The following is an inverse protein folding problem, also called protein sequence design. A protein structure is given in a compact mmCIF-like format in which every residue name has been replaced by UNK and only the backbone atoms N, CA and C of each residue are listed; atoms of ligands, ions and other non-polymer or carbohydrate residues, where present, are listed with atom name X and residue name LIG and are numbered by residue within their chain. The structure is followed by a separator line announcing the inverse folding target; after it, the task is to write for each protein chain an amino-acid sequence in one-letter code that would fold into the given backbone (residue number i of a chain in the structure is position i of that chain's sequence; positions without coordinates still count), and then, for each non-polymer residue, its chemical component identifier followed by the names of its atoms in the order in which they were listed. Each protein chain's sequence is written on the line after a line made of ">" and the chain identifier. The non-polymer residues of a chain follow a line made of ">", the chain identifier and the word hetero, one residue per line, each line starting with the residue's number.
data_IF_204391504805
#
_entry.id   IF_204391504805
#
_cell.length_a   1.000
_cell.length_b   1.000
_cell.length_c   1.000
_cell.angle_alpha   90.00
_cell.angle_beta   90.00
_cell.angle_gamma   90.00
#
_symmetry.space_group_name_H-M   'P 1'
#
loop_
_entity.id
_entity.type
_entity.pdbx_description
1 polymer ?
#
# COMPACT_ATOMS: atom_id res chain seq x y z
N UNK A 1 -67.25 11.77 -0.54
CA UNK A 1 -66.26 12.40 -1.49
C UNK A 1 -64.68 13.11 -0.63
N UNK A 2 -64.55 12.34 0.09
CA UNK A 2 -63.11 13.39 1.30
C UNK A 2 -62.33 12.18 1.27
N UNK A 3 -61.64 11.43 0.71
CA UNK A 3 -60.73 10.45 0.87
C UNK A 3 -59.40 10.41 0.04
N UNK A 4 -59.44 11.36 -1.23
CA UNK A 4 -58.30 11.39 -2.27
C UNK A 4 -56.72 12.47 -2.41
N UNK A 5 -57.42 13.12 -1.11
CA UNK A 5 -56.20 14.26 -1.17
C UNK A 5 -55.43 13.57 0.31
N UNK A 6 -55.04 12.80 0.71
CA UNK A 6 -54.22 12.16 1.81
C UNK A 6 -52.91 11.32 1.11
N UNK A 7 -53.09 10.80 0.09
CA UNK A 7 -52.02 10.17 -0.41
C UNK A 7 -50.97 10.60 -0.55
N UNK A 8 -51.09 11.98 -1.54
CA UNK A 8 -50.17 12.86 -2.29
C UNK A 8 -49.26 13.64 -1.03
N UNK A 9 -49.17 13.89 -0.12
CA UNK A 9 -48.57 14.03 0.93
C UNK A 9 -47.68 13.22 1.78
N UNK A 10 -47.23 12.16 1.11
CA UNK A 10 -46.36 11.01 2.18
C UNK A 10 -45.12 10.31 1.36
N UNK A 11 -45.87 10.76 -0.02
CA UNK A 11 -44.69 10.08 -1.06
C UNK A 11 -43.40 11.70 -0.99
N UNK A 12 -43.33 12.41 -1.05
CA UNK A 12 -42.39 13.59 -1.01
C UNK A 12 -41.66 14.35 0.20
N UNK A 13 -41.55 13.03 1.42
CA UNK A 13 -40.74 12.84 2.64
C UNK A 13 -40.15 11.91 2.71
N UNK A 14 -39.67 10.71 1.37
CA UNK A 14 -38.83 10.21 1.22
C UNK A 14 -37.44 10.31 -0.03
N UNK A 15 -37.74 11.11 -0.07
CA UNK A 15 -36.67 11.78 -1.67
C UNK A 15 -35.38 12.31 -0.67
N UNK A 16 -35.46 13.35 0.25
CA UNK A 16 -34.76 14.08 0.58
C UNK A 16 -33.58 13.35 1.55
N UNK A 17 -33.65 12.20 2.12
CA UNK A 17 -32.63 11.91 2.70
C UNK A 17 -31.33 11.33 2.16
N UNK A 18 -31.73 11.04 0.87
CA UNK A 18 -30.67 10.03 0.00
C UNK A 18 -29.85 11.65 -0.64
N UNK A 19 -30.32 12.70 -0.78
CA UNK A 19 -29.60 13.60 -1.27
C UNK A 19 -28.29 14.13 -0.63
N UNK A 20 -28.94 14.65 0.64
CA UNK A 20 -27.92 15.44 2.00
C UNK A 20 -27.10 13.82 2.45
N UNK A 21 -27.29 12.58 2.22
CA UNK A 21 -26.39 11.31 2.34
C UNK A 21 -25.45 11.58 1.46
N UNK A 22 -25.95 11.60 0.11
CA UNK A 22 -24.45 11.44 -0.85
C UNK A 22 -23.32 12.59 -0.78
N UNK A 23 -24.19 13.91 -0.79
CA UNK A 23 -23.39 15.13 0.13
C UNK A 23 -22.54 15.08 0.81
N UNK A 24 -22.79 14.30 2.24
CA UNK A 24 -21.84 14.13 2.99
C UNK A 24 -20.56 13.15 2.61
N UNK A 25 -21.12 11.83 1.92
CA UNK A 25 -20.07 10.90 1.75
C UNK A 25 -19.33 11.50 0.72
N UNK A 26 -19.59 12.27 -0.05
CA UNK A 26 -18.38 13.21 -0.94
C UNK A 26 -17.60 14.23 -0.35
N UNK A 27 -18.29 14.63 0.83
CA UNK A 27 -17.11 15.52 1.93
C UNK A 27 -16.21 14.41 2.73
N UNK A 28 -17.13 13.17 3.01
CA UNK A 28 -16.17 12.47 3.87
C UNK A 28 -15.03 11.91 2.65
N UNK A 29 -15.29 11.84 1.48
CA UNK A 29 -14.52 11.19 0.65
C UNK A 29 -13.11 12.13 0.24
N UNK A 30 -13.80 13.54 0.78
CA UNK A 30 -12.59 14.94 0.71
C UNK A 30 -11.76 14.97 1.89
N UNK A 31 -12.42 14.52 2.72
CA UNK A 31 -11.42 14.38 4.66
C UNK A 31 -10.68 13.26 4.41
N UNK A 32 -11.18 12.14 4.09
CA UNK A 32 -10.28 10.85 4.43
C UNK A 32 -9.30 11.33 2.84
N UNK A 33 -8.97 11.92 1.85
CA UNK A 33 -7.55 12.25 0.93
C UNK A 33 -6.81 13.51 1.55
N UNK A 34 -7.47 14.39 2.30
CA UNK A 34 -6.45 15.29 3.05
C UNK A 34 -6.12 14.47 4.06
N UNK A 35 -6.78 13.53 4.77
CA UNK A 35 -5.85 12.82 6.02
C UNK A 35 -5.04 11.73 5.05
N UNK A 36 -5.35 11.11 4.07
CA UNK A 36 -4.57 10.78 3.16
C UNK A 36 -3.07 11.33 2.80
N UNK A 37 -3.03 12.32 2.49
CA UNK A 37 -2.19 13.42 2.02
C UNK A 37 -0.99 13.66 3.42
N UNK A 38 -1.70 14.07 4.72
CA UNK A 38 -1.04 14.58 5.80
C UNK A 38 -0.61 13.14 6.47
N UNK A 39 -0.64 12.37 6.12
CA UNK A 39 -0.08 10.80 6.23
C UNK A 39 -0.95 10.49 7.82
N UNK A 40 -1.80 10.96 8.00
CA UNK A 40 -3.03 10.56 9.21
C UNK A 40 -3.79 9.07 8.39
N UNK A 41 -3.47 8.05 7.95
CA UNK A 41 -3.80 6.80 7.47
C UNK A 41 -4.61 5.84 8.06
N UNK A 42 -4.97 5.97 9.89
CA UNK A 42 -5.89 5.71 10.41
C UNK A 42 -6.81 5.99 10.31
N UNK A 43 -7.40 7.64 10.21
CA UNK A 43 -8.35 7.98 10.22
C UNK A 43 -9.18 8.17 8.37
N UNK A 44 -7.75 8.29 7.75
CA UNK A 44 -8.23 7.77 6.07
C UNK A 44 -8.74 6.35 6.17
N UNK A 45 -8.14 5.29 6.98
CA UNK A 45 -8.62 4.01 6.60
C UNK A 45 -10.22 3.79 7.10
N UNK A 46 -10.71 4.53 8.39
CA UNK A 46 -12.09 4.59 8.75
C UNK A 46 -13.05 5.15 7.68
N UNK A 47 -12.68 6.20 7.07
CA UNK A 47 -13.35 6.68 6.13
C UNK A 47 -13.81 5.80 5.13
N UNK A 48 -12.67 5.56 4.33
CA UNK A 48 -12.37 4.59 2.94
C UNK A 48 -13.45 3.20 3.39
N UNK A 49 -12.71 2.84 4.44
CA UNK A 49 -13.58 1.36 4.87
C UNK A 49 -15.28 1.23 5.02
N UNK A 50 -15.11 2.36 5.42
CA UNK A 50 -17.19 2.75 5.53
C UNK A 50 -17.51 2.84 4.04
N UNK A 51 -16.85 3.72 3.35
CA UNK A 51 -16.65 3.98 2.19
C UNK A 51 -17.54 2.86 1.20
N UNK A 52 -16.24 2.06 1.13
CA UNK A 52 -16.33 1.28 0.57
C UNK A 52 -17.10 0.07 0.27
N UNK A 53 -17.48 -0.44 1.99
CA UNK A 53 -18.83 -1.47 2.19
C UNK A 53 -19.95 -0.68 2.02
N UNK A 54 -19.96 0.55 1.83
CA UNK A 54 -21.16 0.81 0.65
C UNK A 54 -21.69 0.97 -0.73
N UNK A 55 -20.37 1.83 -1.24
CA UNK A 55 -20.42 2.23 -2.38
C UNK A 55 -19.61 1.19 -3.55
N UNK A 56 -18.41 0.04 -2.93
CA UNK A 56 -17.75 -0.62 -3.57
C UNK A 56 -16.76 0.88 -4.17
N UNK A 57 -16.19 1.40 -3.66
CA UNK A 57 -14.99 2.38 -4.04
C UNK A 57 -14.18 2.39 -5.43
N UNK A 58 -13.65 2.75 -6.59
CA UNK A 58 -13.24 2.65 -7.54
C UNK A 58 -12.01 2.15 -6.91
N UNK A 59 -11.07 1.30 -7.48
CA UNK A 59 -9.85 0.83 -7.62
C UNK A 59 -8.87 1.46 -7.06
N UNK A 60 -9.00 3.01 -7.21
CA UNK A 60 -7.83 3.93 -7.03
C UNK A 60 -7.86 3.94 -5.09
N UNK A 61 -9.07 4.16 -4.73
CA UNK A 61 -9.52 4.57 -3.49
C UNK A 61 -9.13 3.15 -2.77
N UNK A 62 -9.72 2.07 -3.11
CA UNK A 62 -9.06 1.01 -2.23
C UNK A 62 -7.55 0.69 -2.42
N UNK A 63 -6.67 0.97 -3.19
CA UNK A 63 -5.65 1.09 -3.25
C UNK A 63 -5.30 2.18 -1.67
N UNK A 64 -5.66 3.33 -1.95
CA UNK A 64 -5.28 4.11 -0.73
C UNK A 64 -6.07 3.72 0.67
N UNK A 65 -6.84 2.56 0.63
CA UNK A 65 -7.38 1.94 1.59
C UNK A 65 -6.41 0.72 2.03
N UNK A 66 -5.88 0.08 1.18
CA UNK A 66 -4.87 -0.56 1.15
C UNK A 66 -3.19 -0.34 1.76
N UNK A 67 -3.44 0.69 1.64
CA UNK A 67 -1.97 1.04 1.75
C UNK A 67 -2.51 1.70 3.79
N UNK A 68 -3.49 2.25 4.20
CA UNK A 68 -4.29 2.41 5.43
C UNK A 68 -3.82 1.56 5.83
N UNK A 69 -4.50 0.03 5.67
CA UNK A 69 -4.40 -1.07 6.18
C UNK A 69 -3.02 -1.33 6.49
N UNK A 70 -2.24 -1.22 5.54
CA UNK A 70 -0.86 -1.95 5.96
C UNK A 70 -0.04 -0.46 7.05
N UNK A 71 -0.18 0.51 7.10
CA UNK A 71 0.22 1.24 7.86
C UNK A 71 -0.75 1.23 9.82
N UNK A 72 -1.96 0.55 9.39
CA UNK A 72 -2.31 0.11 10.60
C UNK A 72 -2.07 -1.44 11.04
N UNK A 73 -0.99 -1.51 10.52
CA UNK A 73 -0.17 -3.16 10.63
C UNK A 73 -1.98 -4.09 10.51
N UNK A 74 -2.63 -3.99 9.55
CA UNK A 74 -3.85 -5.16 9.26
C UNK A 74 -2.93 -5.85 7.85
N UNK A 75 -1.95 -6.05 8.03
CA UNK A 75 -0.97 -6.63 6.80
C UNK A 75 -1.47 -7.90 5.68
N UNK A 76 -2.15 -8.41 6.37
CA UNK A 76 -3.74 -9.42 5.67
C UNK A 76 -4.27 -9.01 4.89
N UNK A 77 -5.30 -7.87 5.33
CA UNK A 77 -6.29 -7.12 4.82
C UNK A 77 -5.85 -6.23 4.01
N UNK A 78 -4.63 -5.50 3.90
CA UNK A 78 -3.39 -4.98 2.95
C UNK A 78 -3.54 -5.47 2.13
N UNK A 79 -3.03 -6.32 1.90
CA UNK A 79 -2.26 -7.64 0.79
C UNK A 79 -3.29 -8.02 -0.08
N UNK A 80 -4.69 -8.30 0.95
CA UNK A 80 -5.68 -9.18 0.38
C UNK A 80 -6.10 -8.12 -0.84
N UNK A 81 -6.63 -6.69 -0.23
CA UNK A 81 -7.03 -5.64 -1.17
C UNK A 81 -6.35 -5.22 -2.07
N UNK A 82 -4.52 -5.36 -1.94
CA UNK A 82 -3.55 -4.27 -2.79
C UNK A 82 -4.33 -5.55 -4.27
N UNK A 83 -3.79 -6.81 -3.92
CA UNK A 83 -3.54 -8.14 -4.90
C UNK A 83 -4.78 -7.80 -5.70
N UNK A 84 -5.74 -7.31 -5.20
CA UNK A 84 -6.89 -7.58 -6.10
C UNK A 84 -7.38 -6.19 -6.45
N UNK A 85 -6.67 -4.99 -6.26
CA UNK A 85 -6.40 -3.86 -6.83
C UNK A 85 -5.94 -3.23 -7.84
N UNK A 86 -4.28 -3.95 -7.58
CA UNK A 86 -3.00 -3.17 -8.72
C UNK A 86 -3.08 -3.73 -9.90
N UNK A 87 -3.83 -4.72 -10.28
CA UNK A 87 -4.07 -4.99 -11.60
C UNK A 87 -5.21 -3.93 -12.44
N UNK A 88 -5.63 -3.71 -11.57
CA UNK A 88 -6.70 -2.70 -12.61
C UNK A 88 -6.40 -0.59 -12.45
N UNK A 89 -4.82 -0.83 -11.96
CA UNK A 89 -4.12 0.51 -12.07
C UNK A 89 -3.12 0.81 -12.98
N UNK A 90 -3.57 0.17 -14.36
CA UNK A 90 -2.42 0.45 -15.34
C UNK A 90 -1.92 1.44 -16.02
N UNK A 91 -3.15 2.18 -15.58
CA UNK A 91 -3.52 3.73 -16.51
C UNK A 91 -2.48 4.34 -15.60
N UNK A 92 -2.40 4.30 -14.50
CA UNK A 92 -2.03 5.75 -13.57
C UNK A 92 -0.35 5.74 -13.80
N UNK A 93 0.14 6.77 -13.45
CA UNK A 93 1.59 6.83 -12.99
C UNK A 93 2.58 5.56 -12.84
N UNK A 94 3.68 5.28 -13.26
CA UNK A 94 4.93 4.43 -12.78
C UNK A 94 5.02 4.85 -11.36
N UNK A 95 4.73 6.07 -10.80
CA UNK A 95 5.17 6.65 -9.60
C UNK A 95 4.36 6.20 -8.67
N UNK A 96 2.67 6.69 -9.08
CA UNK A 96 1.73 6.18 -8.24
C UNK A 96 1.65 4.33 -7.79
N UNK A 97 2.24 3.85 -8.91
CA UNK A 97 2.05 2.39 -9.23
C UNK A 97 3.07 1.82 -8.40
N UNK A 98 4.08 2.16 -8.35
CA UNK A 98 5.39 1.76 -7.48
C UNK A 98 5.10 1.47 -5.70
N UNK A 99 4.35 2.70 -5.28
CA UNK A 99 3.76 3.30 -4.02
C UNK A 99 2.79 1.55 -3.83
N UNK A 100 1.69 1.28 -4.39
CA UNK A 100 1.12 0.07 -4.47
C UNK A 100 1.59 -1.03 -3.90
N UNK A 101 2.68 -1.15 -5.38
CA UNK A 101 3.46 -2.49 -5.53
C UNK A 101 4.20 -2.30 -4.08
N UNK A 102 5.12 -1.50 -3.79
CA UNK A 102 5.45 -1.41 -2.23
C UNK A 102 4.52 -1.96 -0.84
N UNK A 103 3.33 -1.54 -0.72
CA UNK A 103 2.86 -1.84 0.32
C UNK A 103 2.24 -2.88 0.29
N UNK A 104 2.06 -3.61 -0.87
CA UNK A 104 1.71 -4.92 -0.77
C UNK A 104 2.66 -6.09 -0.80
N UNK A 105 3.95 -5.57 -0.98
CA UNK A 105 5.27 -5.96 -0.68
C UNK A 105 5.76 -6.30 0.37
N UNK A 106 5.39 -5.03 1.16
CA UNK A 106 5.83 -5.24 2.76
C UNK A 106 4.61 -5.88 3.33
N UNK A 107 3.43 -6.10 3.26
CA UNK A 107 2.42 -6.54 3.91
C UNK A 107 2.67 -7.71 3.85
N UNK A 108 2.90 -8.71 2.34
CA UNK A 108 3.28 -10.25 2.53
C UNK A 108 5.06 -10.44 3.33
N UNK A 109 5.51 -9.62 3.05
CA UNK A 109 6.89 -9.65 3.81
C UNK A 109 6.43 -9.70 5.37
N UNK A 110 6.14 -8.57 5.57
CA UNK A 110 5.57 -9.37 7.33
C UNK A 110 4.24 -10.27 7.56
N UNK A 111 4.17 -10.68 6.79
CA UNK A 111 3.19 -11.98 6.73
C UNK A 111 4.28 -13.37 6.48
N UNK A 112 5.37 -13.10 6.38
CA UNK A 112 6.47 -13.92 5.57
C UNK A 112 5.87 -14.90 4.27
N UNK A 113 5.35 -14.44 3.77
CA UNK A 113 4.45 -14.67 2.21
C UNK A 113 5.68 -14.76 1.42
N UNK A 114 7.23 -14.76 1.18
CA UNK A 114 8.40 -14.55 0.50
C UNK A 114 7.74 -14.74 -1.03
N UNK A 115 7.02 -15.69 -0.94
CA UNK A 115 6.91 -15.85 -2.46
C UNK A 115 6.38 -15.06 -3.27
N UNK A 116 5.06 -14.53 -2.43
CA UNK A 116 4.52 -13.12 -3.20
C UNK A 116 4.83 -12.47 -2.70
N UNK A 117 5.66 -11.61 -1.86
CA UNK A 117 6.88 -10.32 -1.59
C UNK A 117 7.52 -10.41 -2.92
N UNK A 118 8.01 -11.18 -3.32
CA UNK A 118 9.39 -11.23 -4.00
C UNK A 118 9.07 -10.56 -6.04
N UNK A 119 7.82 -10.79 -6.13
CA UNK A 119 7.43 -10.15 -7.79
C UNK A 119 7.31 -8.99 -7.45
N UNK A 120 6.62 -8.54 -6.19
CA UNK A 120 6.13 -7.45 -6.02
C UNK A 120 7.42 -6.43 -5.98
N UNK A 121 8.21 -6.59 -5.02
CA UNK A 121 9.32 -5.99 -5.18
C UNK A 121 10.05 -5.55 -6.34
N UNK A 122 10.16 -6.68 -6.90
CA UNK A 122 10.77 -6.46 -8.06
C UNK A 122 9.98 -5.41 -9.29
N UNK A 123 9.11 -5.49 -8.93
CA UNK A 123 7.64 -4.34 -9.59
C UNK A 123 8.00 -3.32 -9.44
N UNK A 124 8.14 -2.72 -7.92
CA UNK A 124 8.13 -1.81 -7.45
C UNK A 124 9.68 -1.43 -8.18
N UNK A 125 10.69 -2.12 -8.25
CA UNK A 125 12.00 -1.71 -8.44
C UNK A 125 12.24 -0.93 -10.37
N UNK A 126 10.95 -1.09 -10.95
CA UNK A 126 11.22 -1.10 -12.16
C UNK A 126 10.19 -0.04 -12.50
N UNK A 127 9.34 1.06 -11.72
CA UNK A 127 8.44 1.61 -11.30
C UNK A 127 9.02 2.85 -11.03
N UNK A 128 9.92 2.67 -9.88
CA UNK A 128 10.19 3.17 -8.46
C UNK A 128 10.90 4.54 -8.91
N UNK A 129 11.14 5.77 -8.63
CA UNK A 129 12.73 6.82 -8.30
C UNK A 129 13.66 5.74 -7.64
N UNK A 130 14.82 6.24 -8.38
CA UNK A 130 15.98 5.83 -7.69
C UNK A 130 16.67 6.04 -5.95
N UNK A 131 16.26 6.98 -5.42
CA UNK A 131 16.08 7.24 -4.28
C UNK A 131 15.24 6.19 -3.31
N UNK A 132 14.15 5.32 -4.40
CA UNK A 132 13.44 4.63 -3.10
C UNK A 132 13.53 3.31 -3.47
N UNK A 133 14.80 2.90 -4.08
CA UNK A 133 15.30 1.44 -4.50
C UNK A 133 16.15 0.94 -3.33
N UNK A 134 16.54 1.51 -2.37
CA UNK A 134 17.37 0.81 -1.07
C UNK A 134 16.78 -0.12 -0.58
N UNK A 135 15.40 0.60 -0.05
CA UNK A 135 14.90 -1.00 0.91
C UNK A 135 14.68 -2.05 0.11
N UNK A 136 13.98 -1.97 -1.11
CA UNK A 136 13.63 -3.12 -1.88
C UNK A 136 14.93 -4.03 -2.08
N UNK A 137 15.42 -3.46 -2.77
CA UNK A 137 16.80 -3.97 -2.47
C UNK A 137 17.34 -4.81 -1.42
N UNK A 138 16.89 -4.46 -0.16
CA UNK A 138 17.42 -4.70 1.29
C UNK A 138 16.57 -6.00 1.54
N UNK A 139 14.77 -5.93 1.35
CA UNK A 139 14.01 -6.82 1.17
C UNK A 139 14.28 -8.26 0.07
N UNK A 140 14.42 -7.92 -0.84
CA UNK A 140 14.67 -9.31 -1.92
C UNK A 140 15.99 -9.54 -1.41
N UNK A 141 17.32 -8.99 -0.65
CA UNK A 141 18.17 -9.57 0.30
C UNK A 141 18.00 -10.16 1.07
N UNK A 142 17.81 -10.12 1.99
CA UNK A 142 16.04 -10.80 3.23
C UNK A 142 15.99 -12.21 2.81
N UNK A 143 14.62 -11.63 1.64
CA UNK A 143 14.11 -13.11 0.94
C UNK A 143 15.16 -13.86 0.32
N UNK A 144 16.50 -13.77 -0.56
CA UNK A 144 17.14 -14.60 -0.92
C UNK A 144 18.23 -14.83 0.26
N UNK A 145 18.36 -14.51 1.32
CA UNK A 145 19.04 -15.28 2.52
C UNK A 145 18.21 -16.17 3.02
N UNK A 146 16.66 -16.08 3.41
CA UNK A 146 15.91 -17.32 3.84
C UNK A 146 15.50 -18.13 3.05
N UNK A 147 16.20 -18.32 1.48
CA UNK A 147 16.19 -19.57 0.22
C UNK A 147 17.46 -19.68 0.46
N UNK A 148 18.09 -19.48 1.18
CA UNK A 148 20.03 -20.16 0.79
C UNK A 148 20.11 -19.44 -0.31
N UNK A 149 19.58 -18.48 -0.97
CA UNK A 149 20.59 -18.53 -2.39
C UNK A 149 21.47 -17.12 -2.16
N UNK A 150 23.02 -17.14 -1.31
CA UNK A 150 23.89 -16.39 -1.39
C UNK A 150 24.21 -15.65 -2.13
N UNK A 151 24.53 -16.02 -3.67
CA UNK A 151 24.51 -15.38 -4.41
C UNK A 151 23.50 -14.27 -5.02
N UNK A 152 22.84 -14.64 -5.05
CA UNK A 152 21.51 -13.43 -5.04
C UNK A 152 21.34 -12.85 -4.10
N UNK A 153 21.60 -13.17 -2.53
CA UNK A 153 21.69 -12.47 -1.68
C UNK A 153 22.54 -11.25 -1.47
N UNK A 154 23.47 -11.41 -1.87
CA UNK A 154 25.18 -10.56 -1.76
C UNK A 154 24.69 -9.61 -2.92
N UNK A 155 24.36 -9.95 -4.33
CA UNK A 155 24.01 -9.04 -5.34
C UNK A 155 23.22 -8.09 -4.88
N UNK A 156 22.02 -8.53 -4.40
CA UNK A 156 20.73 -7.26 -3.64
C UNK A 156 21.24 -6.59 -2.31
N UNK A 157 22.12 -7.16 -1.45
CA UNK A 157 22.42 -6.02 -0.13
C UNK A 157 23.86 -5.45 -0.59
N UNK A 158 24.64 -5.85 -1.78
CA UNK A 158 25.24 -4.79 -2.27
C UNK A 158 24.97 -3.64 -3.16
N UNK A 159 24.05 -3.67 -3.50
CA UNK A 159 22.80 -2.69 -3.95
C UNK A 159 22.22 -1.84 -3.39
N UNK A 160 21.13 -2.75 -2.11
CA UNK A 160 21.08 -1.50 -1.04
C UNK A 160 22.26 -0.95 -0.34
N UNK A 161 23.23 -1.07 -0.22
CA UNK A 161 24.49 -0.57 0.19
C UNK A 161 24.69 0.96 -0.48
N UNK A 162 24.86 0.41 -1.53
CA UNK A 162 24.69 1.29 -2.66
C UNK A 162 23.84 2.58 -2.87
N UNK A 163 22.74 2.31 -2.80
CA UNK A 163 21.38 3.36 -3.02
C UNK A 163 21.31 3.95 -1.80
N UNK A 164 21.52 2.95 -0.27
CA UNK A 164 21.28 3.91 1.22
C UNK A 164 22.55 5.13 1.22
N UNK A 165 23.91 4.58 0.96
CA UNK A 165 24.91 5.38 0.91
C UNK A 165 24.72 6.78 0.37
N UNK A 166 24.31 6.10 -1.04
CA UNK A 166 24.19 7.72 -1.94
C UNK A 166 23.12 8.63 -1.70
N UNK A 167 21.87 8.03 -0.89
CA UNK A 167 20.35 8.86 -0.84
C UNK A 167 20.27 8.72 0.65
N UNK A 168 20.62 8.05 1.08
CA UNK A 168 19.92 7.85 2.34
C UNK A 168 20.97 7.93 4.11
N UNK A 169 22.32 8.56 3.32
CA UNK A 169 23.12 8.32 3.97
C UNK A 169 23.07 8.77 6.19
N UNK A 170 22.23 9.09 6.70
CA UNK A 170 21.45 9.76 7.85
C UNK A 170 21.49 8.16 8.33
N UNK A 171 20.87 7.25 7.61
CA UNK A 171 20.56 5.89 8.21
C UNK A 171 21.79 5.17 8.16
N UNK A 172 22.91 5.50 9.09
CA UNK A 172 23.79 4.50 9.31
C UNK A 172 24.15 3.49 10.02
N UNK A 173 22.67 3.26 11.13
CA UNK A 173 22.61 1.63 11.26
C UNK A 173 22.12 0.76 10.42
N UNK A 174 21.44 1.10 9.90
CA UNK A 174 20.77 0.22 8.79
C UNK A 174 21.93 0.06 7.86
N UNK A 175 22.73 0.87 7.03
CA UNK A 175 24.14 0.71 6.47
C UNK A 175 25.01 -0.10 7.15
N UNK A 176 25.21 -0.09 8.39
CA UNK A 176 26.01 -1.03 9.27
C UNK A 176 25.83 -2.32 9.08
N UNK A 177 23.96 -2.60 9.44
CA UNK A 177 23.56 -3.75 9.74
C UNK A 177 23.41 -4.40 7.95
N UNK A 178 23.12 -3.92 6.84
CA UNK A 178 23.44 -4.57 5.78
C UNK A 178 25.04 -5.29 5.35
N UNK A 179 25.87 -4.15 6.23
CA UNK A 179 27.43 -4.75 5.94
C UNK A 179 27.89 -5.70 6.29
N UNK A 180 27.05 -5.94 7.67
CA UNK A 180 27.17 -7.42 8.69
C UNK A 180 26.50 -7.93 7.75
N UNK A 181 25.97 -8.38 7.30
CA UNK A 181 25.14 -9.15 6.05
C UNK A 181 25.80 -9.71 5.00
N UNK A 182 26.11 -8.33 4.64
CA UNK A 182 27.19 -9.18 3.25
C UNK A 182 28.45 -10.06 3.88
N UNK A 183 29.22 -9.31 4.43
CA UNK A 183 30.02 -10.17 6.06
C UNK A 183 29.81 -11.71 6.00
N UNK A 184 28.50 -11.99 6.59
CA UNK A 184 27.63 -13.35 6.44
C UNK A 184 27.64 -14.18 5.60
N UNK A 185 26.81 -13.56 4.66
CA UNK A 185 26.51 -14.02 3.21
C UNK A 185 27.98 -14.62 2.44
N UNK A 186 29.07 -14.19 2.64
CA UNK A 186 29.94 -13.86 2.23
C UNK A 186 31.23 -15.33 2.81
N UNK A 187 30.76 -15.38 3.85
CA UNK A 187 31.12 -16.81 4.98
C UNK A 187 30.33 -17.59 4.42
N UNK A 188 29.08 -17.94 4.26
CA UNK A 188 28.63 -18.77 4.00
C UNK A 188 28.77 -18.99 1.99
N UNK A 189 29.80 -18.34 1.52
CA UNK A 189 30.10 -18.77 -0.29
C UNK A 189 31.24 -18.90 -0.18
N UNK A 190 31.55 -19.80 1.03
CA UNK A 190 33.50 -20.05 1.24
C UNK A 190 33.57 -21.68 1.34
#
# INVERSE_FOLDING_TARGET
>A
MKWRTFFIGLCLLLTVPCHAQKTEDATQLGMALDYFQSGKYHECGLILQRLDKQYKLNPRFRAYLGICLYYDWDYQQAAALLDEVIPQLTAFSPQERSVYYWADAESHFHLNEYDAALPLYQQQLTLCQENERADAYYKIGIIMMSRENWLGALDNLQNALVYYRKYQPSQESRISQIRNMITGVCEKLR
#
